data_IF_967308779130
#
_entry.id   IF_967308779130
#
_cell.length_a   1.000
_cell.length_b   1.000
_cell.length_c   1.000
_cell.angle_alpha   90.00
_cell.angle_beta   90.00
_cell.angle_gamma   90.00
#
_symmetry.space_group_name_H-M   'P 1'
#
loop_
_entity.id
_entity.type
_entity.pdbx_description
1 polymer ?
#
# COMPACT_ATOMS: atom_id res chain seq x y z
N UNK A 1 -3.26 20.94 -15.15
CA UNK A 1 -3.53 22.27 -15.58
C UNK A 1 -2.65 23.43 -15.25
N UNK A 2 -1.81 23.93 -15.82
CA UNK A 2 -0.69 24.63 -15.67
C UNK A 2 -1.97 26.28 -15.99
N UNK A 3 -2.24 27.17 -14.87
CA UNK A 3 -2.41 28.57 -15.46
C UNK A 3 -1.57 29.47 -15.26
N UNK A 4 -1.02 29.86 -16.35
CA UNK A 4 0.01 30.88 -16.62
C UNK A 4 -0.38 32.06 -15.74
N UNK A 5 0.04 32.43 -15.15
CA UNK A 5 -0.13 33.96 -13.68
C UNK A 5 0.61 34.22 -14.48
N UNK A 6 0.62 35.54 -15.17
CA UNK A 6 1.09 36.67 -16.17
C UNK A 6 1.80 37.17 -14.87
N UNK A 7 3.09 37.37 -14.69
CA UNK A 7 4.07 38.13 -13.47
C UNK A 7 4.07 37.34 -12.03
N UNK A 8 3.93 36.06 -12.32
CA UNK A 8 4.25 35.30 -11.17
C UNK A 8 5.18 34.60 -11.40
N UNK A 9 5.79 34.50 -12.65
CA UNK A 9 7.14 33.69 -12.99
C UNK A 9 8.32 34.17 -11.86
N UNK A 10 8.75 35.18 -10.98
CA UNK A 10 9.81 35.62 -10.41
C UNK A 10 9.20 34.99 -8.69
N UNK A 11 8.36 35.15 -8.55
CA UNK A 11 7.17 34.88 -7.33
C UNK A 11 7.58 32.96 -7.11
N UNK A 12 7.44 32.35 -8.42
CA UNK A 12 7.34 30.78 -8.32
C UNK A 12 8.84 30.81 -8.46
N UNK A 13 10.17 31.08 -8.71
CA UNK A 13 11.83 31.22 -9.17
C UNK A 13 12.02 31.40 -7.66
N UNK A 14 11.30 32.82 -6.53
CA UNK A 14 12.04 32.83 -5.29
C UNK A 14 11.14 31.56 -4.45
N UNK A 15 9.67 31.32 -4.77
CA UNK A 15 9.63 29.83 -3.95
C UNK A 15 10.63 28.71 -4.23
N UNK A 16 11.03 28.56 -5.05
CA UNK A 16 11.83 27.13 -5.47
C UNK A 16 13.07 27.42 -4.78
N UNK A 17 13.58 28.53 -4.92
CA UNK A 17 14.63 28.98 -4.01
C UNK A 17 14.50 28.83 -2.30
N UNK A 18 13.51 29.35 -2.11
CA UNK A 18 13.17 29.21 -0.90
C UNK A 18 12.87 27.78 -0.55
N UNK A 19 12.44 26.98 -0.89
CA UNK A 19 12.21 25.69 -0.42
C UNK A 19 13.31 24.69 -0.80
N UNK A 20 14.44 24.79 -1.73
CA UNK A 20 15.71 24.12 -1.75
C UNK A 20 16.13 25.23 -0.46
N UNK A 21 16.69 26.50 0.17
CA UNK A 21 17.00 26.89 1.50
C UNK A 21 16.20 25.69 2.96
N UNK A 22 15.10 25.61 2.31
CA UNK A 22 14.29 25.00 3.83
C UNK A 22 14.24 23.46 3.73
N UNK A 23 14.80 22.91 2.18
CA UNK A 23 15.28 21.36 2.16
C UNK A 23 16.59 21.20 3.18
N UNK A 24 17.53 22.33 2.82
CA UNK A 24 18.68 21.89 3.27
C UNK A 24 18.78 22.74 4.99
N UNK A 25 17.56 23.09 5.69
CA UNK A 25 17.73 23.43 7.16
C UNK A 25 19.02 24.51 7.57
N UNK A 26 19.27 24.69 8.89
CA UNK A 26 20.20 24.71 9.70
C UNK A 26 21.59 24.27 8.59
N UNK A 27 22.55 25.36 8.46
CA UNK A 27 24.04 25.17 8.16
C UNK A 27 24.59 24.34 9.04
N UNK A 28 24.75 24.77 10.28
CA UNK A 28 25.19 24.48 10.94
C UNK A 28 24.56 22.89 11.27
N UNK A 29 24.07 22.55 10.89
CA UNK A 29 23.63 20.86 11.16
C UNK A 29 24.02 20.33 10.22
N UNK A 30 24.72 19.09 10.24
CA UNK A 30 24.90 17.81 9.22
C UNK A 30 23.73 18.28 7.91
N UNK A 31 23.99 18.06 6.88
CA UNK A 31 23.19 17.09 5.76
C UNK A 31 22.92 15.78 5.94
N UNK A 32 21.64 15.32 6.15
CA UNK A 32 21.54 13.60 5.82
C UNK A 32 21.56 13.50 5.01
N UNK A 33 22.53 12.32 4.54
CA UNK A 33 23.09 11.42 3.45
C UNK A 33 21.85 10.25 3.27
N UNK A 34 22.32 9.98 2.06
CA UNK A 34 20.96 9.26 1.37
C UNK A 34 21.63 7.47 1.97
N UNK A 35 22.75 7.01 2.39
CA UNK A 35 23.38 5.96 3.20
C UNK A 35 22.15 6.21 4.41
N UNK A 36 22.65 7.43 5.40
CA UNK A 36 21.67 7.14 6.63
C UNK A 36 19.96 7.32 6.44
N UNK A 37 19.60 7.92 5.49
CA UNK A 37 17.79 7.71 5.20
C UNK A 37 18.14 6.12 4.68
N UNK A 38 18.70 5.54 4.03
CA UNK A 38 18.12 3.80 3.65
C UNK A 38 18.67 2.71 4.73
N UNK A 39 19.89 3.42 5.65
CA UNK A 39 19.91 2.26 6.61
C UNK A 39 18.67 2.74 8.07
N UNK A 40 19.32 3.80 8.03
CA UNK A 40 18.05 4.52 9.49
C UNK A 40 16.66 4.54 9.80
N UNK A 41 16.19 4.67 8.17
CA UNK A 41 14.91 4.77 8.11
C UNK A 41 13.96 3.78 7.34
N UNK A 42 15.07 2.76 7.43
CA UNK A 42 14.33 1.98 5.98
C UNK A 42 13.07 1.70 6.22
N UNK A 43 12.17 1.36 6.50
CA UNK A 43 10.85 0.82 6.82
C UNK A 43 10.27 2.27 5.94
N UNK A 44 10.48 3.63 6.26
CA UNK A 44 10.27 4.50 5.22
C UNK A 44 10.31 4.86 4.04
N UNK A 45 11.58 3.80 3.45
CA UNK A 45 12.13 3.64 2.14
C UNK A 45 11.10 2.45 1.69
N UNK A 46 11.24 1.39 2.35
CA UNK A 46 10.31 0.41 1.71
C UNK A 46 8.86 0.87 1.54
N UNK A 47 8.10 1.76 2.47
CA UNK A 47 7.16 2.19 2.24
C UNK A 47 7.15 2.86 0.75
N UNK A 48 8.30 3.70 0.44
CA UNK A 48 8.29 4.21 -0.87
C UNK A 48 8.41 3.77 -1.84
N UNK A 49 9.21 2.72 -1.85
CA UNK A 49 9.37 1.32 -3.35
C UNK A 49 8.22 0.82 -3.21
N UNK A 50 7.41 -0.10 -1.95
CA UNK A 50 6.21 -0.28 -2.30
C UNK A 50 4.61 0.60 -3.18
N UNK A 51 4.75 1.73 -2.60
CA UNK A 51 3.55 2.52 -2.78
C UNK A 51 4.25 3.36 -4.69
N UNK A 52 4.96 3.60 -4.59
CA UNK A 52 5.92 4.02 -5.95
C UNK A 52 5.97 3.01 -6.82
N UNK A 53 6.20 1.48 -6.47
CA UNK A 53 6.34 0.56 -7.37
C UNK A 53 7.83 0.77 -8.50
N UNK A 54 8.28 0.87 -7.34
CA UNK A 54 9.80 0.80 -8.13
C UNK A 54 10.67 0.22 -6.97
N UNK A 55 11.48 -0.73 -6.76
CA UNK A 55 12.61 -1.56 -6.43
C UNK A 55 13.42 -0.85 -6.46
N UNK A 56 13.92 0.05 -5.13
CA UNK A 56 15.50 0.81 -5.69
C UNK A 56 15.42 1.98 -4.20
N UNK A 57 16.34 1.08 -3.12
CA UNK A 57 16.65 1.95 -1.82
C UNK A 57 17.08 3.09 -2.08
N UNK A 58 17.99 3.27 -3.09
CA UNK A 58 18.75 4.78 -3.35
C UNK A 58 17.81 5.70 -3.87
N UNK A 59 17.13 5.87 -5.03
CA UNK A 59 16.15 6.59 -5.58
C UNK A 59 15.32 6.73 -4.51
N UNK A 60 14.20 5.73 -3.82
CA UNK A 60 14.14 5.81 -2.52
C UNK A 60 14.19 6.78 -1.25
N UNK A 61 15.48 6.54 -0.79
CA UNK A 61 16.34 6.92 -0.05
C UNK A 61 16.38 8.59 -0.71
N UNK A 62 16.17 8.92 -1.92
CA UNK A 62 17.09 10.18 -2.31
C UNK A 62 15.36 11.22 -2.71
N UNK A 63 14.50 10.58 -2.74
CA UNK A 63 12.80 11.06 -3.02
C UNK A 63 11.61 11.35 -1.31
N UNK A 64 12.62 10.65 -0.20
CA UNK A 64 12.50 10.79 1.23
C UNK A 64 13.22 12.24 1.53
N UNK A 65 14.45 12.42 0.88
CA UNK A 65 15.26 13.35 0.96
C UNK A 65 14.78 15.03 0.35
N UNK A 66 14.58 14.57 -0.81
CA UNK A 66 13.89 15.47 -1.93
C UNK A 66 12.37 16.02 -1.29
N UNK A 67 11.80 15.24 -1.14
CA UNK A 67 9.96 15.73 -0.06
C UNK A 67 10.41 15.62 1.54
N UNK A 68 12.02 16.27 1.61
CA UNK A 68 11.88 16.69 3.02
C UNK A 68 11.09 15.80 4.27
N UNK A 69 10.57 14.41 4.16
CA UNK A 69 10.30 13.02 4.39
C UNK A 69 8.74 13.16 4.65
N UNK A 70 8.55 13.82 3.55
CA UNK A 70 6.93 13.94 3.13
C UNK A 70 6.67 12.44 2.43
N UNK A 71 5.88 11.53 2.62
CA UNK A 71 6.22 9.80 2.25
C UNK A 71 5.44 10.17 0.97
N UNK A 72 4.46 10.56 1.37
CA UNK A 72 3.35 10.91 -0.50
C UNK A 72 3.86 11.70 -1.30
N UNK A 73 4.86 12.83 -1.18
CA UNK A 73 5.41 13.66 -2.01
C UNK A 73 6.76 12.76 -2.60
N UNK A 74 7.19 11.95 -1.71
CA UNK A 74 8.40 10.77 -1.82
C UNK A 74 7.60 9.73 -2.65
N UNK A 75 6.91 9.36 -2.78
CA UNK A 75 6.03 8.69 -3.84
C UNK A 75 5.71 8.76 -5.12
N UNK A 76 5.46 10.37 -4.96
CA UNK A 76 4.66 10.79 -5.78
C UNK A 76 6.22 11.17 -7.38
N UNK A 77 7.36 11.61 -6.44
CA UNK A 77 8.63 11.41 -7.51
C UNK A 77 9.43 10.06 -7.70
N UNK A 78 8.66 9.19 -7.00
CA UNK A 78 9.30 8.00 -7.51
C UNK A 78 8.21 7.20 -8.36
N UNK A 79 7.03 7.94 -8.55
CA UNK A 79 6.18 7.37 -9.81
C UNK A 79 6.88 8.11 -10.76
N UNK A 80 6.74 9.39 -10.36
CA UNK A 80 7.12 10.14 -11.61
C UNK A 80 8.58 9.71 -12.35
N UNK A 81 9.57 9.53 -11.51
CA UNK A 81 10.80 9.06 -12.21
C UNK A 81 10.84 7.77 -12.92
N UNK A 82 9.81 6.48 -12.69
CA UNK A 82 9.73 5.53 -12.94
C UNK A 82 9.27 5.81 -14.18
N UNK A 83 8.22 6.40 -14.60
CA UNK A 83 7.47 6.95 -15.59
C UNK A 83 8.56 7.32 -16.95
N UNK A 84 9.39 7.63 -16.89
CA UNK A 84 10.81 8.35 -17.38
C UNK A 84 12.16 7.00 -17.75
N UNK A 85 11.27 5.77 -17.59
CA UNK A 85 12.02 4.90 -17.58
C UNK A 85 11.54 3.99 -18.43
N UNK A 86 12.45 3.14 -19.63
CA UNK A 86 12.21 2.25 -20.03
C UNK A 86 11.52 1.11 -19.77
N UNK A 87 11.10 0.29 -20.38
CA UNK A 87 10.73 -0.76 -20.07
C UNK A 87 11.92 -2.13 -20.67
N UNK A 88 12.60 -2.70 -19.71
CA UNK A 88 13.28 -3.87 -20.51
C UNK A 88 12.89 -4.61 -21.17
N UNK A 89 11.79 -5.68 -19.94
CA UNK A 89 11.26 -6.92 -19.86
C UNK A 89 10.42 -7.06 -18.67
N UNK A 90 10.09 -8.38 -18.73
CA UNK A 90 9.03 -8.62 -17.70
C UNK A 90 10.06 -9.68 -16.90
N UNK A 91 10.26 -9.84 -15.85
CA UNK A 91 10.84 -10.91 -14.80
C UNK A 91 9.90 -12.42 -14.77
N UNK A 92 10.67 -13.29 -14.62
CA UNK A 92 9.78 -14.46 -13.84
C UNK A 92 8.99 -14.21 -13.08
N UNK A 93 8.17 -15.33 -12.58
CA UNK A 93 6.98 -14.89 -11.52
C UNK A 93 8.03 -15.50 -10.53
N UNK A 94 8.54 -14.57 -9.57
CA UNK A 94 9.42 -14.74 -8.08
C UNK A 94 8.38 -15.77 -7.09
N UNK A 95 9.54 -17.09 -6.92
CA UNK A 95 8.64 -17.90 -5.84
C UNK A 95 8.83 -17.43 -4.41
N UNK A 96 8.06 -17.06 -3.70
CA UNK A 96 8.21 -16.43 -2.20
C UNK A 96 8.03 -18.01 -1.46
N UNK A 97 8.03 -19.29 -2.20
CA UNK A 97 8.45 -20.75 -1.24
C UNK A 97 9.64 -21.00 -0.95
N UNK A 98 10.80 -20.44 -2.38
CA UNK A 98 12.13 -20.17 -1.75
C UNK A 98 12.94 -19.36 -0.99
N UNK A 99 12.04 -18.35 -0.53
CA UNK A 99 12.29 -16.98 0.41
C UNK A 99 13.53 -17.55 1.33
N UNK A 100 14.39 -16.66 1.48
CA UNK A 100 15.45 -16.70 2.67
C UNK A 100 14.83 -16.03 3.16
N UNK A 101 14.31 -16.63 4.80
CA UNK A 101 13.55 -16.21 5.68
C UNK A 101 13.98 -15.37 6.87
N UNK A 102 14.11 -13.76 7.17
CA UNK A 102 14.49 -13.33 8.18
C UNK A 102 13.84 -13.68 9.05
N UNK A 103 12.80 -13.25 8.98
CA UNK A 103 11.52 -13.13 9.29
C UNK A 103 9.89 -13.80 9.25
N UNK A 104 9.61 -15.63 10.50
CA UNK A 104 8.67 -15.94 9.98
C UNK A 104 7.37 -16.23 11.80
N UNK A 105 5.95 -15.50 11.49
CA UNK A 105 5.13 -15.67 12.67
C UNK A 105 4.05 -16.57 12.04
N UNK A 106 3.51 -17.36 12.66
CA UNK A 106 1.86 -17.67 12.77
C UNK A 106 1.37 -17.65 13.71
N UNK A 107 -0.13 -17.15 13.59
CA UNK A 107 -0.92 -17.57 14.62
C UNK A 107 -2.08 -18.83 14.71
N UNK A 108 -1.90 -19.46 13.77
CA UNK A 108 -2.36 -21.16 13.44
C UNK A 108 -2.20 -21.92 14.39
N UNK A 109 -0.82 -22.09 14.33
CA UNK A 109 -0.26 -24.01 15.15
C UNK A 109 0.50 -23.00 16.36
N UNK A 110 0.32 -24.10 17.52
CA UNK A 110 1.67 -23.50 17.86
C UNK A 110 2.84 -23.79 17.94
N UNK A 111 3.16 -24.96 17.23
CA UNK A 111 4.18 -25.60 16.77
C UNK A 111 4.03 -25.58 15.69
N UNK A 112 4.23 -24.93 14.49
CA UNK A 112 4.24 -24.59 13.61
C UNK A 112 5.54 -25.08 12.91
N UNK A 113 5.67 -26.07 11.76
CA UNK A 113 6.93 -27.02 11.29
C UNK A 113 7.61 -25.90 10.78
N UNK A 114 9.58 -26.36 11.10
CA UNK A 114 10.24 -25.25 10.26
C UNK A 114 10.31 -23.93 11.64
N UNK A 115 9.48 -23.97 13.19
CA UNK A 115 9.38 -23.00 13.93
C UNK A 115 8.84 -21.39 13.13
N UNK A 116 9.08 -20.84 14.60
CA UNK A 116 9.01 -19.24 13.89
C UNK A 116 10.20 -18.65 13.98
N UNK A 117 10.64 -17.24 13.65
CA UNK A 117 11.63 -17.11 12.99
C UNK A 117 11.36 -15.09 13.70
N UNK A 118 11.68 -14.97 15.06
CA UNK A 118 11.07 -13.23 15.32
C UNK A 118 11.56 -11.92 14.69
N UNK A 119 13.04 -12.62 13.92
CA UNK A 119 13.38 -11.17 13.07
C UNK A 119 13.50 -9.88 14.06
N UNK A 120 13.78 -8.68 13.16
CA UNK A 120 13.71 -7.81 14.30
C UNK A 120 12.13 -7.20 14.02
N UNK A 121 11.59 -6.86 15.57
CA UNK A 121 10.55 -6.39 15.52
C UNK A 121 10.10 -5.31 16.47
N UNK A 122 9.04 -4.80 16.51
CA UNK A 122 8.74 -4.15 17.58
C UNK A 122 7.55 -4.60 18.57
N UNK A 123 7.01 -6.13 17.92
CA UNK A 123 6.31 -6.74 18.70
C UNK A 123 6.10 -7.06 20.39
N UNK A 124 7.56 -6.86 21.00
CA UNK A 124 8.17 -7.45 21.79
C UNK A 124 8.59 -6.55 22.43
N UNK A 125 8.67 -5.28 22.60
CA UNK A 125 9.01 -3.89 22.72
C UNK A 125 7.61 -3.30 23.72
N UNK A 126 8.29 -2.37 24.54
CA UNK A 126 7.18 -1.77 25.56
C UNK A 126 6.49 -0.39 24.68
N UNK A 127 7.02 -0.37 23.51
CA UNK A 127 6.58 1.00 22.92
C UNK A 127 6.28 2.34 23.33
N UNK A 128 7.68 2.62 23.97
CA UNK A 128 8.02 3.61 25.20
C UNK A 128 9.21 4.46 24.00
N UNK A 129 9.22 5.71 24.25
CA UNK A 129 10.20 6.63 23.39
C UNK A 129 11.39 6.23 24.39
N UNK A 130 12.40 6.07 23.95
CA UNK A 130 13.78 5.34 24.57
C UNK A 130 14.67 7.20 24.36
N UNK A 131 15.17 7.86 25.57
CA UNK A 131 15.57 8.63 25.03
C UNK A 131 17.09 8.72 24.85
N UNK A 132 17.66 7.23 25.43
CA UNK A 132 19.29 6.96 24.89
C UNK A 132 19.32 7.15 23.60
N UNK A 133 18.59 7.43 22.73
CA UNK A 133 19.15 7.59 21.27
C UNK A 133 19.29 8.42 20.61
N UNK A 134 18.99 9.58 21.58
CA UNK A 134 19.37 10.71 21.95
C UNK A 134 21.01 11.33 21.84
N UNK A 135 21.00 10.06 22.78
CA UNK A 135 22.92 9.81 22.92
C UNK A 135 23.67 9.16 22.14
N UNK A 136 23.08 8.51 21.07
CA UNK A 136 24.12 7.62 20.19
C UNK A 136 24.06 6.61 20.97
N UNK A 137 23.80 5.91 20.70
CA UNK A 137 23.99 4.21 20.84
C UNK A 137 24.43 3.10 20.40
N UNK A 138 25.36 2.21 20.54
CA UNK A 138 25.74 1.39 20.00
C UNK A 138 25.35 -0.28 20.43
N UNK A 139 24.20 -0.74 19.54
CA UNK A 139 23.61 -1.80 19.61
C UNK A 139 24.85 -3.15 19.89
N UNK A 140 24.50 -4.30 21.26
CA UNK A 140 25.38 -5.31 20.93
C UNK A 140 25.11 -5.85 20.19
N UNK A 141 25.98 -6.62 19.13
CA UNK A 141 25.48 -7.92 18.22
C UNK A 141 24.96 -9.05 18.85
N UNK A 142 24.08 -8.94 18.20
CA UNK A 142 22.66 -10.31 17.97
C UNK A 142 23.46 -11.26 18.16
N UNK A 143 23.54 -12.41 19.08
CA UNK A 143 23.57 -13.79 18.53
C UNK A 143 22.60 -14.21 17.68
N UNK A 144 24.16 -14.75 16.35
CA UNK A 144 23.19 -15.01 15.12
C UNK A 144 22.97 -16.17 15.17
N UNK A 145 21.45 -16.97 15.51
CA UNK A 145 21.32 -18.10 15.37
C UNK A 145 21.27 -18.87 13.63
N UNK A 146 22.60 -19.94 13.78
CA UNK A 146 22.41 -20.13 11.95
C UNK A 146 21.22 -20.73 11.44
N UNK A 147 20.86 -19.65 9.94
CA UNK A 147 19.69 -20.04 9.30
C UNK A 147 19.17 -21.57 8.79
N UNK A 148 18.50 -22.10 9.19
CA UNK A 148 17.91 -23.49 8.56
C UNK A 148 17.64 -23.58 7.23
N UNK A 149 18.41 -23.62 6.26
CA UNK A 149 18.30 -23.86 4.99
C UNK A 149 17.22 -24.83 4.98
N UNK A 150 16.17 -25.66 5.61
CA UNK A 150 15.55 -26.63 5.41
C UNK A 150 13.94 -25.74 4.94
N UNK A 151 13.94 -26.54 3.80
CA UNK A 151 13.01 -25.82 2.96
C UNK A 151 11.01 -26.06 4.17
N UNK A 152 10.64 -24.72 4.31
CA UNK A 152 9.82 -24.51 5.36
C UNK A 152 8.15 -24.58 4.94
N UNK A 153 6.95 -26.02 5.05
CA UNK A 153 6.08 -25.87 4.92
C UNK A 153 5.31 -24.72 5.05
N UNK A 154 4.53 -23.72 3.56
CA UNK A 154 3.59 -23.33 4.61
C UNK A 154 2.42 -23.31 4.82
N UNK A 155 2.09 -22.84 6.17
CA UNK A 155 0.35 -23.08 6.86
C UNK A 155 -0.28 -23.06 5.83
N UNK A 156 -0.46 -22.58 5.27
CA UNK A 156 -1.61 -22.62 4.02
C UNK A 156 -1.57 -24.68 3.10
N UNK A 157 0.16 -25.02 3.18
CA UNK A 157 0.11 -26.35 2.40
C UNK A 157 -0.29 -27.22 3.50
N UNK A 158 -0.53 -26.92 4.68
CA UNK A 158 -0.50 -27.60 5.88
C UNK A 158 -1.94 -28.14 5.83
N UNK A 159 -2.84 -26.57 5.91
CA UNK A 159 -4.60 -26.97 5.77
C UNK A 159 -4.99 -27.60 4.63
N UNK A 160 -4.04 -27.31 3.20
CA UNK A 160 -4.60 -27.82 1.75
C UNK A 160 -4.35 -29.05 1.91
N UNK A 161 -3.12 -29.79 2.54
CA UNK A 161 -3.12 -31.24 2.50
C UNK A 161 -4.29 -31.75 3.75
N UNK A 162 -5.13 -31.38 4.59
CA UNK A 162 -6.35 -32.08 5.04
C UNK A 162 -8.01 -31.33 4.59
N UNK A 163 -7.94 -30.93 3.21
CA UNK A 163 -8.48 -30.12 2.24
C UNK A 163 -9.43 -28.77 3.26
N UNK A 164 -8.82 -28.33 4.30
CA UNK A 164 -9.33 -27.59 5.17
C UNK A 164 -9.42 -26.25 4.83
N UNK A 165 -8.58 -25.68 3.64
CA UNK A 165 -8.56 -24.39 2.66
C UNK A 165 -9.02 -24.39 1.27
N UNK A 166 -9.69 -23.38 0.87
CA UNK A 166 -9.46 -23.46 -0.45
C UNK A 166 -8.31 -23.75 -1.09
N UNK A 167 -8.49 -24.35 -2.60
CA UNK A 167 -7.55 -24.38 -3.17
C UNK A 167 -6.94 -23.28 -3.56
N UNK A 168 -5.44 -23.32 -4.33
CA UNK A 168 -4.45 -21.86 -4.46
C UNK A 168 -5.03 -22.48 -6.00
N UNK A 169 -5.64 -20.67 -6.41
CA UNK A 169 -5.79 -20.98 -7.88
C UNK A 169 -4.05 -21.13 -8.52
N UNK A 170 -4.70 -22.07 -9.48
CA UNK A 170 -3.34 -22.14 -10.58
C UNK A 170 -3.31 -21.46 -11.41
N UNK A 171 -1.57 -21.20 -11.39
CA UNK A 171 -1.46 -19.82 -12.26
C UNK A 171 -1.32 -20.67 -13.86
N UNK A 172 -2.73 -20.10 -14.70
CA UNK A 172 -2.69 -20.56 -16.02
C UNK A 172 -1.42 -19.43 -16.49
N UNK A 173 -0.13 -20.48 -17.59
CA UNK A 173 1.07 -19.79 -17.33
C UNK A 173 1.27 -19.06 -18.82
N UNK A 174 0.19 -18.64 -19.60
CA UNK A 174 -0.04 -18.32 -20.38
C UNK A 174 -0.93 -17.44 -20.37
N UNK A 175 -1.80 -17.05 -18.82
CA UNK A 175 -2.75 -16.21 -18.77
C UNK A 175 -1.81 -14.66 -18.84
N UNK A 176 -2.27 -13.26 -19.68
CA UNK A 176 -1.57 -12.06 -19.19
C UNK A 176 -1.99 -11.79 -17.88
N UNK A 177 -1.12 -10.93 -17.58
CA UNK A 177 -1.37 -10.35 -16.35
C UNK A 177 -1.14 -8.89 -16.53
N UNK A 178 -1.99 -7.89 -16.02
CA UNK A 178 -2.29 -7.26 -15.79
C UNK A 178 -1.48 -6.09 -15.40
N UNK A 179 -0.89 -4.62 -16.00
CA UNK A 179 -0.14 -3.88 -15.45
C UNK A 179 -0.58 -2.65 -15.19
N UNK A 180 -0.95 -2.30 -14.12
CA UNK A 180 -1.77 -0.95 -13.34
C UNK A 180 -0.72 0.05 -13.46
N UNK A 181 0.33 0.13 -13.65
CA UNK A 181 1.59 1.38 -14.48
C UNK A 181 0.95 1.92 -15.84
N UNK A 182 0.64 1.25 -16.59
CA UNK A 182 0.21 1.41 -17.84
C UNK A 182 -1.05 1.59 -18.22
N UNK A 183 -2.22 0.36 -17.62
CA UNK A 183 -3.50 0.48 -18.17
C UNK A 183 -4.12 1.31 -16.81
N UNK A 184 -4.98 1.89 -17.57
CA UNK A 184 -5.95 2.43 -16.51
C UNK A 184 -6.82 1.47 -15.83
N UNK A 185 -7.12 1.48 -14.26
CA UNK A 185 -7.92 0.89 -13.92
C UNK A 185 -9.95 0.49 -14.48
N UNK A 186 -10.21 -0.66 -14.69
CA UNK A 186 -11.41 -0.36 -15.09
C UNK A 186 -12.29 -2.04 -13.89
N UNK A 187 -13.23 -1.83 -14.12
CA UNK A 187 -14.22 -2.58 -12.65
C UNK A 187 -15.01 -3.41 -14.37
N UNK A 188 -15.36 -4.73 -13.44
CA UNK A 188 -14.79 -5.55 -12.23
C UNK A 188 -13.04 -5.75 -12.64
N UNK A 189 -12.38 -5.65 -11.59
CA UNK A 189 -11.07 -6.10 -12.41
C UNK A 189 -10.36 -7.53 -11.82
N UNK A 190 -9.77 -7.76 -12.17
CA UNK A 190 -9.32 -9.11 -11.80
C UNK A 190 -8.67 -9.23 -10.53
N UNK A 191 -8.11 -10.48 -9.87
CA UNK A 191 -7.48 -10.24 -9.02
C UNK A 191 -6.07 -10.09 -8.69
N UNK A 192 -5.41 -10.02 -9.62
CA UNK A 192 -4.07 -9.81 -9.95
C UNK A 192 -4.01 -7.93 -9.88
N UNK A 193 -4.73 -7.52 -10.69
CA UNK A 193 -5.09 -6.01 -11.03
C UNK A 193 -5.41 -5.76 -9.26
N UNK A 194 -6.08 -6.02 -8.73
CA UNK A 194 -6.71 -5.98 -7.11
C UNK A 194 -5.72 -6.01 -5.86
N UNK A 195 -4.62 -6.84 -6.38
CA UNK A 195 -3.32 -7.18 -5.58
C UNK A 195 -2.60 -6.56 -6.00
N UNK A 196 -2.27 -5.74 -7.41
CA UNK A 196 -1.45 -4.60 -7.57
C UNK A 196 -1.87 -3.45 -6.96
N UNK A 197 -3.07 -2.92 -7.40
CA UNK A 197 -3.43 -1.83 -6.87
C UNK A 197 -3.25 -1.76 -5.13
N UNK A 198 -3.92 -2.68 -4.15
CA UNK A 198 -4.02 -2.77 -3.14
C UNK A 198 -2.06 -2.37 -2.73
N UNK A 199 -1.23 -3.23 -3.32
CA UNK A 199 -0.08 -2.84 -3.26
C UNK A 199 0.76 -1.39 -3.49
N UNK A 200 0.39 -1.16 -4.27
CA UNK A 200 0.46 0.48 -4.64
C UNK A 200 -0.74 1.74 -3.82
N UNK A 201 -1.51 1.15 -3.32
CA UNK A 201 -2.44 2.32 -2.35
C UNK A 201 -1.95 2.46 -0.83
N UNK A 202 -2.46 3.42 -0.25
CA UNK A 202 -1.82 3.61 1.21
C UNK A 202 -2.21 3.41 2.19
N UNK A 203 -1.01 2.99 2.80
CA UNK A 203 -0.93 1.97 4.00
C UNK A 203 -1.79 1.97 4.78
N UNK A 204 -2.05 3.32 5.50
CA UNK A 204 -3.18 3.75 5.96
C UNK A 204 -4.31 3.81 6.21
N UNK A 205 -4.77 4.43 4.44
CA UNK A 205 -6.21 3.79 4.01
C UNK A 205 -6.69 2.23 4.26
N UNK A 206 -5.23 1.40 3.72
CA UNK A 206 -5.64 -0.12 4.00
C UNK A 206 -5.95 -0.64 5.18
N UNK A 207 -5.03 0.17 5.98
CA UNK A 207 -4.92 -0.46 7.50
C UNK A 207 -6.56 -0.14 8.00
N UNK A 208 -6.73 1.31 7.78
CA UNK A 208 -8.11 1.85 8.12
C UNK A 208 -9.36 0.69 7.44
N UNK A 209 -9.32 -0.01 6.60
CA UNK A 209 -10.30 -0.97 5.63
C UNK A 209 -10.19 -2.13 6.26
N UNK A 210 -8.71 -2.65 6.95
CA UNK A 210 -8.69 -3.69 7.66
C UNK A 210 -8.95 -3.99 8.83
N UNK A 211 -8.64 -2.67 9.33
CA UNK A 211 -9.49 -2.28 10.54
C UNK A 211 -11.21 -2.32 11.07
N UNK A 212 -11.55 -2.24 9.92
CA UNK A 212 -13.00 -2.01 9.76
C UNK A 212 -13.29 -3.53 9.58
N UNK A 213 -12.79 -4.33 8.69
CA UNK A 213 -12.97 -5.62 8.79
C UNK A 213 -13.07 -6.72 9.81
N UNK A 214 -12.11 -6.45 10.66
CA UNK A 214 -12.55 -7.33 12.12
C UNK A 214 -13.50 -6.39 13.35
N UNK A 215 -13.86 -5.19 13.49
CA UNK A 215 -14.30 -4.90 14.27
C UNK A 215 -15.62 -4.64 13.61
N UNK A 216 -15.91 -4.11 12.46
CA UNK A 216 -17.57 -4.14 12.16
C UNK A 216 -18.34 -5.17 11.31
N UNK A 217 -18.38 -5.44 10.40
CA UNK A 217 -18.96 -6.32 9.35
C UNK A 217 -18.57 -7.86 9.37
N UNK A 218 -17.06 -8.05 9.31
CA UNK A 218 -16.34 -9.42 9.37
C UNK A 218 -16.96 -10.27 10.62
N UNK A 219 -18.05 -10.86 10.88
CA UNK A 219 -18.22 -12.00 11.38
C UNK A 219 -17.75 -13.34 12.17
N UNK A 220 -16.12 -13.33 11.66
CA UNK A 220 -15.20 -14.17 11.70
C UNK A 220 -13.95 -13.31 12.15
N UNK A 221 -13.22 -14.45 13.03
CA UNK A 221 -11.77 -13.63 13.28
C UNK A 221 -10.93 -14.00 12.07
N UNK A 222 -9.78 -13.07 11.46
CA UNK A 222 -8.89 -13.71 10.98
C UNK A 222 -8.28 -13.83 11.51
N UNK A 223 -7.06 -15.00 10.89
CA UNK A 223 -5.77 -15.26 11.85
C UNK A 223 -4.52 -15.12 10.50
N UNK A 224 -3.12 -14.72 11.11
CA UNK A 224 -2.37 -14.80 10.27
C UNK A 224 -1.67 -16.24 10.15
N UNK A 225 -1.89 -16.75 8.62
CA UNK A 225 -1.52 -17.77 8.34
C UNK A 225 -0.19 -18.25 8.97
N UNK A 226 0.43 -17.59 7.83
CA UNK A 226 1.92 -17.06 7.96
C UNK A 226 2.38 -15.49 7.69
N UNK A 227 3.20 -14.67 8.63
CA UNK A 227 4.21 -13.87 7.70
C UNK A 227 5.13 -14.51 7.46
N UNK A 228 5.77 -13.97 6.37
CA UNK A 228 6.97 -14.55 6.23
C UNK A 228 7.62 -12.78 5.12
N UNK A 229 9.01 -12.59 5.97
CA UNK A 229 10.01 -11.05 5.01
C UNK A 229 10.93 -12.22 5.13
N UNK A 230 11.95 -11.75 3.93
CA UNK A 230 13.21 -12.38 3.81
C UNK A 230 13.60 -11.76 2.29
N UNK A 231 14.92 -12.77 1.41
CA UNK A 231 14.84 -12.24 0.73
C UNK A 231 14.63 -13.45 -0.72
N UNK A 232 14.06 -12.92 -1.73
CA UNK A 232 13.36 -13.62 -3.31
C UNK A 232 14.17 -13.35 -4.22
N UNK A 233 14.98 -14.86 -5.01
CA UNK A 233 16.02 -14.53 -6.22
C UNK A 233 14.78 -13.86 -7.01
N UNK A 234 15.36 -13.10 -8.47
CA UNK A 234 14.42 -12.66 -9.75
C UNK A 234 15.32 -13.26 -10.32
N UNK A 235 14.39 -13.56 -11.60
CA UNK A 235 14.95 -14.42 -12.88
C UNK A 235 14.63 -13.65 -13.76
N UNK A 236 14.93 -13.45 -15.31
CA UNK A 236 14.64 -12.64 -16.01
C UNK A 236 14.85 -13.84 -17.82
N UNK A 237 14.25 -14.15 -18.45
CA UNK A 237 13.79 -15.13 -19.07
C UNK A 237 14.87 -14.40 -20.71
N UNK A 238 16.39 -15.09 -20.73
CA UNK A 238 16.92 -14.23 -21.67
C UNK A 238 16.73 -14.72 -23.12
N UNK A 239 15.96 -14.23 -24.25
CA UNK A 239 15.67 -15.01 -25.41
C UNK A 239 17.17 -15.22 -26.11
N UNK A 240 17.88 -14.43 -25.76
CA UNK A 240 19.40 -14.44 -26.77
C UNK A 240 20.17 -16.21 -26.17
N UNK A 241 19.73 -16.56 -24.75
CA UNK A 241 20.62 -17.45 -24.48
C UNK A 241 19.65 -18.95 -23.86
N UNK A 242 18.54 -18.72 -24.36
CA UNK A 242 17.21 -19.40 -24.62
C UNK A 242 16.97 -20.28 -23.05
N UNK A 243 17.77 -19.25 -21.50
CA UNK A 243 16.82 -19.77 -20.20
C UNK A 243 16.90 -18.46 -19.71
N UNK A 244 16.51 -18.62 -18.22
CA UNK A 244 16.22 -17.87 -17.18
C UNK A 244 17.75 -17.36 -16.66
N UNK A 245 17.67 -15.95 -16.43
CA UNK A 245 18.92 -15.85 -15.40
C UNK A 245 18.87 -14.76 -14.72
N UNK A 246 19.30 -14.92 -13.16
CA UNK A 246 19.39 -14.34 -12.24
C UNK A 246 20.03 -12.94 -12.31
N UNK A 247 19.14 -12.40 -12.05
CA UNK A 247 19.06 -10.64 -12.25
C UNK A 247 19.91 -10.52 -10.76
N UNK A 248 19.53 -10.77 -9.43
CA UNK A 248 19.73 -10.91 -7.98
C UNK A 248 18.14 -11.17 -7.26
N UNK A 249 18.64 -10.69 -5.88
CA UNK A 249 17.04 -10.28 -4.89
C UNK A 249 16.67 -9.38 -4.82
N UNK A 250 15.34 -9.38 -4.13
CA UNK A 250 14.87 -8.33 -3.89
C UNK A 250 14.16 -8.86 -2.00
N UNK A 251 14.33 -8.22 -1.19
CA UNK A 251 13.43 -8.06 0.05
C UNK A 251 11.81 -7.67 -0.06
N UNK A 252 11.12 -8.87 0.52
CA UNK A 252 9.65 -9.23 0.24
C UNK A 252 8.87 -9.57 2.03
N UNK A 253 7.59 -8.88 2.19
CA UNK A 253 7.01 -9.16 2.84
C UNK A 253 5.96 -10.06 2.11
N UNK A 254 5.76 -11.48 2.81
CA UNK A 254 4.27 -11.76 2.08
C UNK A 254 3.45 -11.89 3.52
N UNK A 255 2.76 -11.99 3.52
CA UNK A 255 1.27 -12.39 4.54
C UNK A 255 0.33 -12.91 3.77
N UNK A 256 -0.44 -14.37 4.39
CA UNK A 256 -1.37 -15.26 3.99
C UNK A 256 -2.31 -15.17 4.85
N UNK A 257 -3.63 -14.59 4.87
CA UNK A 257 -4.80 -14.46 5.78
C UNK A 257 -5.94 -15.79 5.31
N UNK A 258 -6.13 -16.00 7.15
CA UNK A 258 -7.05 -17.40 6.98
C UNK A 258 -7.92 -16.97 7.79
N UNK A 259 -9.11 -16.77 6.71
CA UNK A 259 -10.14 -16.53 7.34
C UNK A 259 -11.98 -17.88 7.45
N UNK A 260 -11.99 -17.81 8.83
CA UNK A 260 -13.23 -19.21 8.44
C UNK A 260 -13.74 -18.72 7.35
N UNK A 261 -14.57 -19.80 6.81
CA UNK A 261 -15.95 -19.31 5.73
C UNK A 261 -16.96 -20.74 5.92
N UNK A 262 -18.16 -20.06 6.04
CA UNK A 262 -19.09 -21.23 6.90
C UNK A 262 -19.74 -22.15 5.83
N UNK A 263 -19.57 -21.50 4.69
CA UNK A 263 -20.47 -21.96 3.02
C UNK A 263 -21.16 -21.00 2.99
N UNK A 264 -21.79 -21.42 1.42
CA UNK A 264 -22.89 -20.71 0.98
C UNK A 264 -23.96 -22.19 0.41
N UNK A 265 -24.58 -21.99 -0.40
CA UNK A 265 -25.55 -22.92 -1.33
C UNK A 265 -24.98 -23.88 -2.00
N UNK A 266 -23.53 -23.46 -2.97
CA UNK A 266 -23.11 -23.83 -3.78
C UNK A 266 -21.37 -24.62 -2.90
N UNK A 267 -21.10 -23.70 -1.79
CA UNK A 267 -19.67 -24.21 -1.16
C UNK A 267 -19.41 -24.92 0.17
N UNK A 268 -18.62 -25.24 -0.03
CA UNK A 268 -18.92 -26.25 1.13
C UNK A 268 -18.10 -25.46 2.34
N UNK A 269 -18.32 -25.73 3.99
CA UNK A 269 -17.33 -25.07 4.44
C UNK A 269 -15.46 -25.29 4.59
N UNK A 270 -14.95 -23.82 4.85
CA UNK A 270 -13.54 -24.27 4.36
C UNK A 270 -13.22 -22.54 5.29
N UNK A 271 -11.51 -22.99 4.90
CA UNK A 271 -10.88 -21.48 5.80
C UNK A 271 -10.55 -21.06 4.24
N UNK A 272 -10.89 -19.63 3.73
CA UNK A 272 -10.96 -18.48 2.68
C UNK A 272 -9.02 -17.76 2.98
N UNK A 273 -8.48 -17.76 1.32
CA UNK A 273 -7.63 -16.89 1.58
C UNK A 273 -7.82 -15.00 1.66
N UNK A 274 -6.81 -14.52 2.53
CA UNK A 274 -6.20 -13.37 1.98
C UNK A 274 -5.26 -13.21 1.52
N UNK A 275 -4.35 -12.71 0.82
CA UNK A 275 -3.22 -12.13 0.27
C UNK A 275 -2.52 -11.06 -0.03
N UNK A 276 -1.30 -10.83 0.99
CA UNK A 276 -0.51 -9.30 0.51
C UNK A 276 0.89 -9.90 0.14
N UNK A 277 1.17 -8.66 -0.44
CA UNK A 277 2.41 -8.94 -0.60
C UNK A 277 3.43 -7.88 -1.32
N UNK A 278 4.56 -6.94 -0.43
CA UNK A 278 5.35 -5.78 -0.51
C UNK A 278 6.54 -6.01 -0.58
N UNK A 279 6.93 -4.85 -1.00
CA UNK A 279 8.70 -4.43 -0.86
C UNK A 279 9.21 -4.55 0.45
N UNK A 280 10.13 -5.04 1.04
CA UNK A 280 10.87 -4.73 2.20
C UNK A 280 10.32 -5.11 3.24
N UNK A 281 10.93 -4.55 4.47
CA UNK A 281 9.71 -5.08 5.66
C UNK A 281 8.59 -4.03 6.08
N UNK A 282 7.43 -4.79 5.58
CA UNK A 282 6.53 -3.95 5.37
C UNK A 282 4.77 -5.22 5.81
N UNK A 283 5.09 -5.58 7.03
CA UNK A 283 3.75 -6.31 8.02
C UNK A 283 2.72 -5.89 7.91
N UNK A 284 2.69 -4.34 8.44
CA UNK A 284 1.32 -3.82 8.44
C UNK A 284 0.60 -3.62 7.33
N UNK A 285 1.57 -3.17 6.12
CA UNK A 285 0.88 -3.24 4.94
C UNK A 285 0.54 -4.87 4.52
N UNK A 286 1.21 -5.25 4.31
CA UNK A 286 0.87 -6.27 3.94
C UNK A 286 -0.37 -7.38 4.66
N UNK A 287 -0.70 -7.01 6.12
CA UNK A 287 -1.56 -7.42 6.52
C UNK A 287 -2.96 -7.17 6.66
N UNK A 288 -3.01 -5.40 5.82
CA UNK A 288 -4.03 -4.82 5.32
C UNK A 288 -4.14 -5.17 4.21
N UNK A 289 -3.54 -5.22 3.36
CA UNK A 289 -4.10 -6.15 2.36
C UNK A 289 -4.55 -7.13 2.13
N UNK A 290 -3.98 -8.27 2.65
CA UNK A 290 -4.74 -9.80 2.85
C UNK A 290 -6.25 -9.58 3.71
N UNK A 291 -6.16 -8.38 4.62
CA UNK A 291 -7.42 -8.57 5.22
C UNK A 291 -8.63 -7.98 3.87
N UNK A 292 -8.30 -7.08 3.24
CA UNK A 292 -8.90 -5.95 2.10
C UNK A 292 -9.33 -7.10 0.88
N UNK A 293 -7.82 -7.64 0.53
CA UNK A 293 -8.20 -8.99 0.02
C UNK A 293 -9.15 -9.89 -0.67
N UNK A 294 -9.45 -10.60 1.01
CA UNK A 294 -10.58 -11.40 1.59
C UNK A 294 -12.10 -10.52 1.69
N UNK A 295 -11.57 -9.47 1.91
CA UNK A 295 -13.06 -8.70 1.88
C UNK A 295 -13.63 -8.60 0.48
N UNK A 296 -12.63 -8.02 -0.39
CA UNK A 296 -12.86 -7.77 -2.25
C UNK A 296 -13.95 -9.02 -2.55
N UNK A 297 -13.16 -9.83 -2.14
CA UNK A 297 -13.73 -11.58 -2.41
C UNK A 297 -14.86 -12.32 -2.19
N UNK A 298 -16.13 -11.17 -1.13
CA UNK A 298 -17.46 -11.41 -0.31
C UNK A 298 -18.33 -12.35 -1.21
N UNK A 299 -18.44 -11.16 -2.85
CA UNK A 299 -19.24 -11.84 -3.97
C UNK A 299 -18.68 -13.19 -4.19
N UNK A 300 -17.35 -13.58 -4.88
CA UNK A 300 -16.99 -14.32 -5.36
C UNK A 300 -17.58 -15.86 -4.55
N UNK A 301 -17.44 -15.27 -3.15
CA UNK A 301 -18.07 -16.53 -1.69
C UNK A 301 -19.12 -16.83 -1.54
N UNK A 302 -19.93 -15.57 -2.25
CA UNK A 302 -21.34 -15.79 -2.27
C UNK A 302 -21.74 -14.81 -0.79
N UNK A 303 -20.90 -14.32 -0.16
CA UNK A 303 -21.78 -13.26 1.15
C UNK A 303 -22.30 -12.31 0.92
N UNK A 304 -23.02 -11.81 1.80
CA UNK A 304 -23.63 -10.41 1.49
C UNK A 304 -22.62 -9.17 1.59
N UNK A 305 -22.67 -8.34 0.62
CA UNK A 305 -21.40 -7.03 0.24
C UNK A 305 -22.20 -5.87 0.56
N UNK A 306 -22.06 -5.32 1.75
CA UNK A 306 -22.44 -4.34 2.56
C UNK A 306 -21.68 -3.25 2.76
N UNK A 307 -20.67 -3.89 3.32
CA UNK A 307 -19.61 -3.12 3.56
C UNK A 307 -18.31 -2.02 2.57
N UNK A 308 -17.75 -1.19 3.07
CA UNK A 308 -16.96 0.17 2.29
C UNK A 308 -15.82 -1.28 1.91
N UNK A 309 -15.23 -1.80 2.64
CA UNK A 309 -13.81 -2.77 2.51
C UNK A 309 -14.58 -4.23 1.63
N UNK A 310 -15.88 -4.54 1.04
CA UNK A 310 -16.14 -5.21 0.40
C UNK A 310 -16.59 -4.69 -1.02
N UNK A 311 -16.78 -3.01 -1.01
CA UNK A 311 -17.14 -2.61 -2.26
C UNK A 311 -15.73 -2.05 -3.05
N UNK A 312 -15.59 -2.86 -4.10
CA UNK A 312 -14.40 -2.60 -5.25
C UNK A 312 -13.78 -1.55 -5.97
N UNK A 313 -14.43 -0.79 -6.57
CA UNK A 313 -14.53 0.51 -6.86
C UNK A 313 -14.68 1.59 -5.93
N UNK A 314 -15.02 1.41 -4.93
CA UNK A 314 -14.83 2.45 -3.76
C UNK A 314 -13.17 1.88 -2.86
N UNK A 315 -12.99 0.70 -2.88
CA UNK A 315 -11.66 0.42 -2.42
C UNK A 315 -10.69 0.85 -3.14
N UNK A 316 -10.88 0.64 -4.51
CA UNK A 316 -9.56 0.85 -5.76
C UNK A 316 -9.51 2.21 -6.05
N UNK A 317 -10.59 2.38 -6.34
CA UNK A 317 -10.79 4.01 -6.95
C UNK A 317 -10.16 5.17 -5.25
N UNK A 318 -10.00 4.80 -4.34
CA UNK A 318 -9.66 5.84 -3.24
C UNK A 318 -8.60 5.38 -2.49
N UNK A 319 -7.58 3.64 -2.73
CA UNK A 319 -6.37 3.61 -1.71
C UNK A 319 -5.11 4.28 -2.49
N UNK A 320 -5.12 4.99 -3.77
CA UNK A 320 -4.10 5.70 -4.57
C UNK A 320 -4.01 6.89 -3.77
N UNK A 321 -2.79 7.23 -2.94
CA UNK A 321 -2.94 8.70 -2.24
C UNK A 321 -2.22 9.32 -3.07
N UNK A 322 -1.42 8.92 -4.43
CA UNK A 322 -1.12 10.25 -5.18
C UNK A 322 -2.40 10.40 -5.78
N UNK A 323 -3.26 9.81 -6.71
CA UNK A 323 -4.35 10.77 -6.64
C UNK A 323 -5.14 11.25 -6.01
N UNK A 324 -5.35 10.71 -4.63
CA UNK A 324 -5.90 11.33 -3.76
C UNK A 324 -5.41 12.74 -3.31
N UNK A 325 -4.02 13.17 -3.29
CA UNK A 325 -3.53 13.77 -3.68
C UNK A 325 -3.70 15.04 -4.66
N UNK A 326 -3.23 14.53 -5.30
CA UNK A 326 -3.84 15.53 -6.88
C UNK A 326 -5.09 16.24 -6.80
N UNK A 327 -5.90 15.25 -6.22
CA UNK A 327 -7.45 15.57 -6.10
C UNK A 327 -7.58 16.67 -5.04
N UNK A 328 -7.25 16.68 -3.97
CA UNK A 328 -7.69 17.45 -3.10
C UNK A 328 -6.53 18.62 -3.28
N UNK A 329 -5.16 18.69 -3.15
CA UNK A 329 -4.19 19.95 -3.52
C UNK A 329 -4.69 20.66 -4.42
N UNK A 330 -5.46 20.19 -5.64
CA UNK A 330 -5.64 21.33 -6.55
C UNK A 330 -6.75 22.26 -6.01
N UNK A 331 -7.33 22.15 -5.28
CA UNK A 331 -8.38 22.90 -4.67
C UNK A 331 -8.10 23.84 -4.25
N UNK A 332 -6.45 24.53 -3.61
CA UNK A 332 -5.74 25.30 -3.38
C UNK A 332 -5.09 26.10 -4.65
N UNK A 333 -5.21 25.97 -5.65
CA UNK A 333 -4.79 26.34 -6.96
C UNK A 333 -5.98 27.74 -7.65
N UNK A 334 -5.91 28.85 -7.89
CA UNK A 334 -6.70 29.77 -8.37
C UNK A 334 -8.39 28.72 -8.80
N UNK A 335 -9.03 29.52 -8.31
CA UNK A 335 -10.61 28.96 -8.40
C UNK A 335 -11.61 29.98 -8.89
N UNK A 336 -10.78 31.06 -8.82
CA UNK A 336 -11.17 32.81 -8.87
C UNK A 336 -12.42 32.81 -10.17
N UNK A 337 -12.41 32.05 -11.12
CA UNK A 337 -13.62 32.75 -12.54
C UNK A 337 -14.70 31.93 -11.68
N UNK A 338 -14.25 30.32 -11.25
CA UNK A 338 -15.40 29.02 -10.68
C UNK A 338 -16.01 29.69 -9.53
N UNK A 339 -15.59 30.23 -8.79
CA UNK A 339 -16.29 30.88 -7.68
C UNK A 339 -17.03 31.99 -7.67
N UNK A 340 -16.27 32.65 -8.66
CA UNK A 340 -17.70 34.08 -8.77
C UNK A 340 -18.96 33.55 -9.89
N UNK A 341 -18.87 32.50 -10.37
CA UNK A 341 -20.13 31.92 -11.08
C UNK A 341 -20.79 31.51 -9.85
N UNK A 342 -20.58 30.67 -9.05
CA UNK A 342 -21.07 29.68 -7.95
C UNK A 342 -21.65 31.20 -6.75
N UNK A 343 -20.42 32.21 -6.90
CA UNK A 343 -21.38 33.07 -6.26
C UNK A 343 -22.91 34.14 -6.48
N UNK A 344 -22.21 34.35 -7.51
CA UNK A 344 -23.60 34.81 -8.00
C UNK A 344 -24.95 33.52 -8.66
N UNK A 345 -24.60 32.35 -8.63
CA UNK A 345 -25.64 31.18 -8.42
C UNK A 345 -26.65 31.20 -7.31
N UNK A 346 -25.40 31.09 -6.31
CA UNK A 346 -26.08 31.46 -4.74
C UNK A 346 -26.65 32.96 -4.10
N UNK A 347 -26.39 34.14 -4.65
CA UNK A 347 -26.82 35.26 -4.56
C UNK A 347 -28.66 35.03 -5.35
N UNK A 348 -28.53 34.34 -6.55
CA UNK A 348 -29.83 34.63 -7.10
C UNK A 348 -30.52 33.56 -5.81
N UNK A 349 -30.23 32.16 -5.82
CA UNK A 349 -30.84 31.20 -5.00
C UNK A 349 -31.79 31.62 -3.70
N UNK A 350 -30.64 32.45 -3.13
CA UNK A 350 -30.95 32.97 -1.63
C UNK A 350 -32.20 34.35 -1.61
N UNK A 351 -32.13 34.98 -3.08
CA UNK A 351 -33.39 36.01 -3.71
C UNK A 351 -34.53 35.36 -3.98
N UNK A 352 -34.42 34.30 -4.32
CA UNK A 352 -35.58 33.26 -4.69
C UNK A 352 -36.55 32.46 -3.70
N UNK A 353 -35.14 32.16 -2.86
CA UNK A 353 -35.78 31.54 -1.21
C UNK A 353 -36.57 32.77 -0.75
N UNK A 354 -35.74 34.00 -0.41
CA UNK A 354 -36.61 35.04 0.28
C UNK A 354 -37.67 35.14 -0.84
N UNK A 355 -38.10 36.20 -1.35
CA UNK A 355 -39.35 35.87 -2.05
C UNK A 355 -40.37 34.84 -2.08
N UNK A 356 -40.24 33.86 -1.98
CA UNK A 356 -41.03 32.46 -1.51
C UNK A 356 -41.57 32.30 -0.72
N UNK A 357 -40.09 32.77 0.91
CA UNK A 357 -41.08 32.85 2.11
C UNK A 357 -42.17 34.21 2.53
N UNK A 358 -41.51 35.36 1.81
CA UNK A 358 -42.37 36.22 1.77
C UNK A 358 -44.22 36.10 1.19
N UNK A 359 -43.71 35.27 0.15
CA UNK A 359 -45.10 35.28 -0.22
C UNK A 359 -46.11 33.65 0.68
N UNK A 360 -45.22 33.65 1.07
CA UNK A 360 -45.90 32.32 2.34
C UNK A 360 -46.71 32.98 3.21
N UNK A 361 -45.90 34.09 3.78
CA UNK A 361 -46.05 34.93 5.58
C UNK A 361 -47.45 35.85 4.32
N UNK A 362 -47.40 36.13 3.13
CA UNK A 362 -48.47 36.85 2.64
C UNK A 362 -49.77 36.12 2.57
N UNK A 363 -49.71 34.83 2.33
CA UNK A 363 -50.93 34.00 2.27
C UNK A 363 -50.96 33.65 3.47
N UNK A 364 -50.23 32.79 4.47
CA UNK A 364 -50.85 32.70 5.94
C UNK A 364 -51.63 34.13 6.76
N UNK A 365 -51.20 35.11 6.44
CA UNK A 365 -51.85 36.40 6.85
C UNK A 365 -52.97 36.60 6.01
N UNK A 366 -53.07 36.46 5.08
CA UNK A 366 -54.47 36.81 4.34
C UNK A 366 -55.29 35.31 4.93
N UNK A 367 -55.31 34.51 5.25
CA UNK A 367 -56.77 33.69 6.07
C UNK A 367 -56.33 33.67 7.49
#
# INVERSE_FOLDING_TARGET
>A
MYVAVKGGERAIENAHRLLAHERRGDRDVAEVTLAQISEQLALGVDRVMTEGSLYDRELAALAIKQARGDMIEAIFLVRAFRATLPRFGATEPVNTGEMQVRRRISSTFKDVPGGQILGPTFDYTHRLLDPQLAEGFVPEQPAIAEASQAATPRVTDILGRDGLIEPSPQADGDAPVGDLTREPLSFPADRDLRLQNLARGDEGFLLALGYSTQRGYGRNHPFAGEIRFGEVEVEFFAEDVGFAVPLGSIELTECQMVNQFKGSTSEAPCFSRGYGLAFGQSERKTMSMALVDRALRAGELGEEVGAPAQDEEFVMSHSDNVQSTGFVEHLKLPHYVDFQSELGLLRKLRQEFAEANEAVEMQEAAE
#
